data_IF_245977861478
#
_entry.id   IF_245977861478
#
_cell.length_a   1.000
_cell.length_b   1.000
_cell.length_c   1.000
_cell.angle_alpha   90.00
_cell.angle_beta   90.00
_cell.angle_gamma   90.00
#
_symmetry.space_group_name_H-M   'P 1'
#
loop_
_entity.id
_entity.type
_entity.pdbx_description
1 polymer ?
#
# COMPACT_ATOMS: atom_id res chain seq x y z
N UNK A 1 -17.77 -14.57 -1.73
CA UNK A 1 -17.48 -13.28 -2.35
C UNK A 1 -16.86 -12.68 -0.97
N UNK A 2 -15.67 -12.82 -0.97
CA UNK A 2 -14.61 -11.99 -0.17
C UNK A 2 -15.63 -10.46 -0.41
N UNK A 3 -15.79 -10.24 1.04
CA UNK A 3 -16.49 -8.73 0.73
C UNK A 3 -15.12 -7.61 0.67
N UNK A 4 -15.72 -6.83 -0.32
CA UNK A 4 -14.82 -5.42 -0.56
C UNK A 4 -14.87 -4.59 0.57
N UNK A 5 -15.15 -4.47 1.80
CA UNK A 5 -14.85 -4.26 3.33
C UNK A 5 -14.51 -2.58 2.98
N UNK A 6 -13.75 -2.34 2.74
CA UNK A 6 -13.04 -0.48 2.68
C UNK A 6 -12.17 -0.34 1.90
N UNK A 7 -12.81 0.25 0.46
CA UNK A 7 -12.13 0.82 -0.32
C UNK A 7 -12.58 2.34 0.58
N UNK A 8 -11.23 2.99 0.81
CA UNK A 8 -11.05 4.22 1.49
C UNK A 8 -10.84 5.51 0.39
N UNK A 9 -11.03 7.10 0.64
CA UNK A 9 -11.05 7.89 -0.70
C UNK A 9 -9.75 8.28 -0.61
N UNK A 10 -9.21 8.28 -1.35
CA UNK A 10 -7.71 8.74 -2.20
C UNK A 10 -7.08 9.38 -1.15
N UNK A 11 -7.94 10.58 -0.26
CA UNK A 11 -7.39 11.48 0.85
C UNK A 11 -7.47 10.95 2.15
N UNK A 12 -8.10 9.64 2.37
CA UNK A 12 -7.52 8.98 3.36
C UNK A 12 -6.52 7.84 2.91
N UNK A 13 -6.33 7.67 1.94
CA UNK A 13 -5.34 6.75 1.61
C UNK A 13 -3.96 7.50 2.18
N UNK A 14 -3.94 8.85 1.38
CA UNK A 14 -2.68 9.83 1.19
C UNK A 14 -2.48 10.26 2.39
N UNK A 15 -3.54 9.81 3.25
CA UNK A 15 -3.18 10.66 4.71
C UNK A 15 -2.83 8.95 5.71
N UNK A 16 -3.44 8.18 5.74
CA UNK A 16 -2.33 6.83 6.01
C UNK A 16 -1.28 6.49 5.59
N UNK A 17 -0.65 6.92 4.11
CA UNK A 17 0.33 6.24 4.02
C UNK A 17 0.92 7.57 4.30
N UNK A 18 1.05 8.90 4.32
CA UNK A 18 2.08 9.72 4.91
C UNK A 18 2.22 9.49 6.49
N UNK A 19 1.36 8.72 7.21
CA UNK A 19 1.70 8.52 8.28
C UNK A 19 2.70 7.42 8.84
N UNK A 20 2.26 6.25 8.04
CA UNK A 20 3.41 5.12 7.85
C UNK A 20 4.82 5.39 7.09
N UNK A 21 4.55 5.82 5.88
CA UNK A 21 5.59 6.69 5.46
C UNK A 21 6.71 7.45 6.58
N UNK A 22 6.24 8.04 7.14
CA UNK A 22 7.04 8.57 7.94
C UNK A 22 7.73 7.59 9.35
N UNK A 23 6.48 7.03 9.97
CA UNK A 23 7.30 6.13 10.92
C UNK A 23 8.24 5.29 10.19
N UNK A 24 8.29 4.57 9.31
CA UNK A 24 9.06 4.01 8.71
C UNK A 24 10.45 4.26 8.49
N UNK A 25 10.24 6.02 7.87
CA UNK A 25 11.72 7.25 7.20
C UNK A 25 12.02 6.49 8.50
N UNK A 26 11.42 7.52 9.96
CA UNK A 26 12.10 7.82 10.88
C UNK A 26 13.01 6.56 11.79
N UNK A 27 12.24 5.53 11.11
CA UNK A 27 13.07 4.15 11.80
C UNK A 27 14.58 4.01 10.76
N UNK A 28 14.79 4.72 9.32
CA UNK A 28 15.64 4.42 8.96
C UNK A 28 15.35 3.90 7.78
N UNK A 29 14.45 3.19 7.35
CA UNK A 29 13.71 2.62 5.97
C UNK A 29 13.64 3.70 5.24
N UNK A 30 13.72 3.20 4.18
CA UNK A 30 14.11 4.14 2.04
C UNK A 30 12.20 3.51 2.14
N UNK A 31 11.27 4.59 2.40
CA UNK A 31 10.28 4.65 1.68
C UNK A 31 9.77 5.15 -0.34
N UNK A 32 10.03 3.94 -0.72
CA UNK A 32 9.96 4.99 -1.99
C UNK A 32 8.35 5.57 -2.81
N UNK A 33 8.35 6.24 -3.59
CA UNK A 33 6.95 6.73 -4.23
C UNK A 33 6.27 5.69 -5.28
N UNK A 34 7.13 4.46 -5.52
CA UNK A 34 6.40 3.65 -5.70
C UNK A 34 5.57 2.68 -5.28
N UNK A 35 6.50 2.61 -3.90
CA UNK A 35 5.89 1.95 -2.80
C UNK A 35 4.47 2.55 -2.10
N UNK A 36 4.60 3.49 -1.90
CA UNK A 36 3.49 4.62 -1.86
C UNK A 36 2.13 4.23 -2.71
N UNK A 37 2.51 4.75 -3.87
CA UNK A 37 1.91 4.52 -4.89
C UNK A 37 1.39 3.10 -5.23
N UNK A 38 1.99 1.65 -4.73
CA UNK A 38 1.29 0.67 -4.85
C UNK A 38 0.58 0.26 -3.74
N UNK A 39 0.93 0.88 -2.33
CA UNK A 39 0.03 0.79 -1.11
C UNK A 39 -1.16 1.28 -1.62
N UNK A 40 -0.65 2.71 -2.13
CA UNK A 40 -2.52 3.46 -2.25
C UNK A 40 -3.87 2.43 -3.38
N UNK A 41 -3.04 2.05 -4.46
CA UNK A 41 -3.47 1.22 -5.67
C UNK A 41 -4.30 0.31 -4.87
N UNK A 42 -4.09 -0.31 -3.58
CA UNK A 42 -4.83 -1.36 -2.87
C UNK A 42 -5.36 -0.83 -2.04
N UNK A 43 -5.26 0.00 -1.34
CA UNK A 43 -6.42 1.14 -0.01
C UNK A 43 -7.39 1.67 -1.15
N UNK A 44 -7.07 2.24 -2.60
CA UNK A 44 -8.53 2.38 -2.86
C UNK A 44 -9.54 1.66 -3.98
N UNK A 45 -8.66 0.22 -3.90
CA UNK A 45 -9.24 -0.99 -4.81
C UNK A 45 -8.72 -0.95 -6.35
N UNK A 46 -8.22 -0.24 -6.48
CA UNK A 46 -7.68 -0.09 -7.96
C UNK A 46 -7.05 -1.33 -8.15
N UNK A 47 -5.87 -2.11 -6.90
CA UNK A 47 -5.43 -3.29 -7.15
C UNK A 47 -6.31 -4.35 -5.91
N UNK A 48 -6.02 -5.44 -6.51
CA UNK A 48 -6.36 -6.55 -5.14
C UNK A 48 -5.43 -6.74 -3.84
N UNK A 49 -5.72 -6.98 -3.18
CA UNK A 49 -4.81 -8.29 -1.96
C UNK A 49 -4.23 -9.23 -2.90
N UNK A 50 -4.95 -9.84 -3.32
CA UNK A 50 -3.96 -11.11 -4.31
C UNK A 50 -3.03 -10.52 -4.85
N UNK A 51 -2.92 -9.72 -6.22
CA UNK A 51 -2.50 -8.96 -6.68
C UNK A 51 -1.13 -8.58 -6.31
N UNK A 52 -1.35 -7.49 -5.01
CA UNK A 52 -0.14 -7.34 -3.77
C UNK A 52 0.67 -8.45 -3.67
N UNK A 53 -0.18 -9.36 -2.91
CA UNK A 53 0.79 -10.08 -2.35
C UNK A 53 1.47 -10.67 -3.41
N UNK A 54 1.31 -10.91 -4.91
CA UNK A 54 1.84 -11.77 -6.07
C UNK A 54 2.99 -11.01 -6.38
N UNK A 55 2.65 -9.45 -5.81
CA UNK A 55 3.45 -8.52 -6.66
C UNK A 55 4.75 -8.47 -6.01
N UNK A 56 4.79 -8.67 -4.59
CA UNK A 56 5.24 -8.35 -3.41
C UNK A 56 6.31 -9.90 -3.63
N UNK A 57 5.81 -10.91 -3.52
CA UNK A 57 6.71 -12.33 -3.33
C UNK A 57 7.07 -12.30 -4.49
N UNK A 58 7.25 -11.80 -5.99
CA UNK A 58 7.63 -11.85 -7.43
C UNK A 58 8.65 -10.70 -7.01
N UNK A 59 8.76 -9.41 -6.58
CA UNK A 59 9.92 -8.87 -6.28
C UNK A 59 11.08 -8.95 -5.15
N UNK A 60 10.48 -9.67 -4.04
CA UNK A 60 11.53 -10.23 -3.29
C UNK A 60 12.08 -11.56 -3.51
N UNK A 61 11.49 -12.87 -4.34
CA UNK A 61 11.50 -14.19 -4.31
C UNK A 61 11.55 -14.44 -3.11
N UNK A 62 10.02 -14.46 -2.29
CA UNK A 62 9.74 -15.11 -1.20
C UNK A 62 7.91 -15.76 -1.04
#
# INVERSE_FOLDING_TARGET
MTKLVNRVSREQANHAISYASHSLTTEGFNVTNEDQNFVRSVLTGEQTEAQFHRAIKTKFNV
#
